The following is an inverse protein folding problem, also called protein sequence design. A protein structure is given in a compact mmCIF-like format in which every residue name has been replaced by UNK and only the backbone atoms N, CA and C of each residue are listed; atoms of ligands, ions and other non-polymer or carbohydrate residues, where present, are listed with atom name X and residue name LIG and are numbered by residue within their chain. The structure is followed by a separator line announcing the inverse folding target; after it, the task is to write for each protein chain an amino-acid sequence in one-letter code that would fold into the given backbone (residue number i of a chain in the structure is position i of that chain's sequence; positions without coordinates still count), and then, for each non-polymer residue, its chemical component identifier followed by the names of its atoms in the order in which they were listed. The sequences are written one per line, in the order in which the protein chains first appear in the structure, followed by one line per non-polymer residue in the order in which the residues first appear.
data_IF_839499544805
#
_entry.id   IF_839499544805
#
_cell.length_a   1.000
_cell.length_b   1.000
_cell.length_c   1.000
_cell.angle_alpha   90.00
_cell.angle_beta   90.00
_cell.angle_gamma   90.00
#
_symmetry.space_group_name_H-M   'P 1'
#
loop_
_entity.id
_entity.type
_entity.pdbx_description
1 polymer ?
#
# COMPACT_ATOMS: atom_id res chain seq x y z
N UNK A 1 -10.70 11.19 -20.54
CA UNK A 1 -10.99 9.46 -21.01
C UNK A 1 -11.50 8.46 -20.02
N UNK A 2 -12.70 7.68 -20.05
CA UNK A 2 -13.39 7.27 -19.09
C UNK A 2 -12.42 6.05 -18.64
N UNK A 3 -12.64 5.80 -16.88
CA UNK A 3 -12.08 4.74 -16.55
C UNK A 3 -12.34 3.05 -16.93
N UNK A 4 -11.05 2.42 -17.21
CA UNK A 4 -11.26 1.12 -17.70
C UNK A 4 -11.29 -0.07 -17.14
N UNK A 5 -12.28 -1.05 -17.39
CA UNK A 5 -12.78 -1.98 -16.91
C UNK A 5 -11.77 -3.57 -17.34
N UNK A 6 -11.51 -4.35 -16.58
CA UNK A 6 -10.99 -5.42 -17.06
C UNK A 6 -11.33 -6.41 -15.98
N UNK A 7 -10.93 -7.76 -16.85
CA UNK A 7 -10.68 -9.11 -16.48
C UNK A 7 -9.82 -9.74 -16.64
N UNK A 8 -9.12 -10.51 -15.99
CA UNK A 8 -7.83 -11.39 -15.91
C UNK A 8 -8.06 -12.78 -15.05
N UNK A 9 -7.66 -13.94 -16.65
CA UNK A 9 -8.41 -14.99 -15.86
C UNK A 9 -7.12 -15.63 -16.23
N UNK A 10 -6.69 -17.54 -16.15
CA UNK A 10 -5.76 -18.01 -16.03
C UNK A 10 -5.27 -18.39 -17.64
N UNK A 11 -6.31 -18.34 -18.29
CA UNK A 11 -6.46 -19.23 -19.90
C UNK A 11 -5.92 -17.93 -20.78
N UNK A 12 -5.50 -16.73 -20.99
CA UNK A 12 -5.32 -15.26 -21.44
C UNK A 12 -4.25 -14.77 -21.41
N UNK A 13 -3.12 -14.44 -22.17
CA UNK A 13 -2.18 -13.47 -22.03
C UNK A 13 -2.50 -11.98 -22.05
N UNK A 14 -3.84 -11.68 -22.63
CA UNK A 14 -4.51 -10.35 -23.04
C UNK A 14 -5.42 -10.30 -21.84
N UNK A 15 -5.72 -8.75 -21.64
CA UNK A 15 -7.24 -8.65 -20.82
C UNK A 15 -8.53 -8.87 -21.71
N UNK A 16 -9.42 -9.72 -20.99
CA UNK A 16 -10.76 -9.25 -21.53
C UNK A 16 -11.41 -8.55 -21.07
N UNK A 17 -12.15 -7.57 -22.14
CA UNK A 17 -13.51 -6.23 -21.66
C UNK A 17 -14.34 -7.03 -20.39
N UNK A 18 -14.42 -6.88 -19.12
CA UNK A 18 -15.36 -6.86 -18.13
C UNK A 18 -16.87 -7.11 -18.92
N UNK A 19 -17.42 -7.77 -18.52
CA UNK A 19 -18.86 -7.84 -19.23
C UNK A 19 -19.97 -6.41 -19.09
N UNK A 20 -20.92 -6.19 -19.78
CA UNK A 20 -21.33 -4.89 -19.20
C UNK A 20 -22.05 -4.65 -18.07
N UNK A 21 -22.96 -5.76 -17.80
CA UNK A 21 -23.00 -5.78 -16.47
C UNK A 21 -22.72 -5.52 -15.36
N UNK A 22 -21.70 -6.27 -15.11
CA UNK A 22 -20.72 -6.47 -14.16
C UNK A 22 -19.65 -5.22 -14.17
N UNK A 23 -19.57 -4.75 -15.22
CA UNK A 23 -19.15 -3.14 -15.15
C UNK A 23 -19.58 -2.58 -14.76
N UNK A 24 -20.95 -1.88 -15.10
CA UNK A 24 -21.80 -1.49 -14.09
C UNK A 24 -21.72 -1.19 -12.29
N UNK A 25 -21.84 -2.47 -12.65
CA UNK A 25 -22.17 -3.34 -11.41
C UNK A 25 -21.21 -2.51 -10.35
N UNK A 26 -19.75 -3.22 -10.83
CA UNK A 26 -18.18 -2.91 -10.25
C UNK A 26 -18.32 -1.12 -10.24
N UNK A 27 -18.58 -0.16 -11.31
CA UNK A 27 -18.77 1.16 -11.69
C UNK A 27 -19.79 1.81 -10.45
N UNK A 28 -20.92 1.44 -10.50
CA UNK A 28 -21.65 1.59 -9.40
C UNK A 28 -21.09 1.58 -7.72
N UNK A 29 -20.58 0.05 -7.35
CA UNK A 29 -20.33 0.10 -5.65
C UNK A 29 -19.09 0.92 -5.60
N UNK A 30 -17.86 1.28 -6.57
CA UNK A 30 -16.65 1.92 -6.82
C UNK A 30 -17.13 3.28 -6.39
N UNK A 31 -18.23 4.14 -6.90
CA UNK A 31 -18.99 5.33 -6.75
C UNK A 31 -19.30 5.60 -5.47
N UNK A 32 -19.94 4.33 -4.75
CA UNK A 32 -20.88 4.55 -3.78
C UNK A 32 -19.86 4.15 -2.59
N UNK A 33 -18.78 3.71 -2.78
CA UNK A 33 -17.33 3.70 -2.14
C UNK A 33 -16.81 5.73 -2.03
N UNK A 34 -16.24 5.79 -2.96
CA UNK A 34 -15.97 7.11 -3.25
C UNK A 34 -17.00 8.14 -2.32
N UNK A 35 -18.03 8.12 -2.88
CA UNK A 35 -19.35 8.98 -1.90
C UNK A 35 -19.16 8.63 -0.38
N UNK A 36 -19.04 7.85 0.25
CA UNK A 36 -19.10 7.13 1.68
C UNK A 36 -17.49 8.37 2.24
N UNK A 37 -16.58 8.42 1.31
CA UNK A 37 -15.57 8.61 1.76
C UNK A 37 -14.85 9.86 1.68
N UNK A 38 -15.48 10.57 1.86
CA UNK A 38 -15.69 12.43 0.92
C UNK A 38 -14.26 13.33 1.04
N UNK A 39 -13.37 12.42 2.30
CA UNK A 39 -11.60 12.89 2.39
C UNK A 39 -10.60 12.59 1.03
N UNK A 40 -11.57 11.61 0.27
CA UNK A 40 -10.62 11.12 -0.97
C UNK A 40 -10.39 12.42 -2.33
N UNK A 41 -9.81 13.33 -1.69
CA UNK A 41 -9.53 13.97 -2.99
C UNK A 41 -9.00 13.67 -4.59
N UNK A 42 -10.54 14.43 -5.74
CA UNK A 42 -9.86 13.82 -6.97
C UNK A 42 -8.41 13.84 -7.27
N UNK A 43 -7.52 14.86 -6.46
CA UNK A 43 -6.47 14.44 -7.02
C UNK A 43 -5.81 13.05 -6.45
N UNK A 44 -6.24 12.50 -5.89
CA UNK A 44 -5.67 10.54 -5.20
C UNK A 44 -6.50 9.85 -6.77
N UNK A 45 -7.75 10.29 -7.56
CA UNK A 45 -7.89 9.38 -8.65
C UNK A 45 -6.89 9.44 -9.41
N UNK A 46 -5.65 10.79 -9.67
CA UNK A 46 -4.94 10.82 -11.12
C UNK A 46 -4.21 9.79 -11.80
N UNK A 47 -3.72 9.11 -10.94
CA UNK A 47 -2.98 7.90 -10.99
C UNK A 47 -3.22 6.84 -11.84
N UNK A 48 -5.12 6.56 -11.38
CA UNK A 48 -6.22 5.54 -11.46
C UNK A 48 -6.58 5.92 -13.25
N UNK A 49 -6.07 4.93 -13.85
CA UNK A 49 -6.93 4.80 -15.43
C UNK A 49 -7.95 3.36 -15.40
N UNK A 50 -7.90 2.68 -14.22
CA UNK A 50 -9.26 1.67 -14.18
C UNK A 50 -8.95 0.79 -13.30
N UNK A 51 -9.95 -0.05 -13.67
CA UNK A 51 -10.44 -1.43 -11.86
C UNK A 51 -9.84 -2.55 -13.29
N UNK A 52 -8.93 -3.80 -13.04
CA UNK A 52 -9.10 -4.99 -12.95
C UNK A 52 -9.81 -5.90 -12.10
N UNK A 53 -10.38 -6.51 -12.56
CA UNK A 53 -10.86 -7.72 -11.43
C UNK A 53 -9.82 -9.13 -12.28
N UNK A 54 -9.42 -10.08 -10.77
CA UNK A 54 -8.52 -11.14 -11.30
C UNK A 54 -9.04 -12.58 -10.77
N UNK A 55 -9.46 -12.97 -11.49
CA UNK A 55 -10.07 -14.34 -11.27
C UNK A 55 -8.89 -15.32 -9.96
N UNK A 56 -9.68 -15.79 -9.14
CA UNK A 56 -8.77 -16.22 -7.35
C UNK A 56 -7.96 -17.23 -8.03
N UNK A 57 -8.21 -18.04 -9.16
CA UNK A 57 -7.13 -18.55 -9.37
C UNK A 57 -6.07 -18.53 -9.98
N UNK A 58 -6.20 -17.17 -10.50
CA UNK A 58 -4.84 -16.41 -11.58
C UNK A 58 -4.10 -15.26 -10.70
N UNK A 59 -4.36 -15.79 -9.22
CA UNK A 59 -4.06 -15.29 -8.30
C UNK A 59 -2.49 -15.34 -8.06
N UNK A 60 -1.85 -15.05 -8.78
CA UNK A 60 -0.03 -15.67 -8.45
C UNK A 60 0.73 -14.38 -7.38
N UNK A 61 0.32 -13.71 -6.92
CA UNK A 61 0.92 -12.90 -5.48
C UNK A 61 0.83 -14.02 -4.43
N UNK A 62 2.37 -13.87 -3.92
CA UNK A 62 2.98 -14.53 -2.67
C UNK A 62 1.81 -14.13 -1.82
N UNK A 63 1.18 -15.52 -1.18
CA UNK A 63 0.29 -15.17 0.26
C UNK A 63 1.20 -15.80 1.49
N UNK A 64 2.66 -15.79 1.10
CA UNK A 64 3.13 -16.51 2.81
C UNK A 64 3.91 -15.61 3.47
N UNK A 65 3.38 -14.15 2.97
CA UNK A 65 3.97 -13.05 3.55
C UNK A 65 2.73 -11.99 3.76
N UNK A 66 2.38 -12.07 2.94
CA UNK A 66 0.85 -11.14 3.09
C UNK A 66 -0.17 -11.37 2.08
N UNK A 67 -1.58 -11.61 2.95
CA UNK A 67 -2.42 -12.20 2.22
C UNK A 67 -3.70 -10.96 1.26
N UNK A 68 -2.53 -10.16 0.14
CA UNK A 68 -3.27 -9.31 -0.38
C UNK A 68 -3.87 -9.68 -1.31
N UNK A 69 -5.18 -9.02 -1.15
CA UNK A 69 -6.22 -9.31 -2.01
C UNK A 69 -6.54 -8.21 -3.29
N UNK A 70 -5.76 -7.17 -3.13
CA UNK A 70 -5.68 -5.64 -4.21
C UNK A 70 -4.87 -5.64 -4.04
N UNK A 71 -3.90 -4.60 -5.22
CA UNK A 71 -2.57 -3.94 -5.36
C UNK A 71 -2.70 -2.89 -6.68
N UNK A 72 -2.29 -1.78 -6.98
CA UNK A 72 -2.09 -0.50 -7.81
C UNK A 72 -1.10 -1.53 -8.77
N UNK A 73 -1.32 -1.19 -9.83
CA UNK A 73 -0.22 -1.99 -11.06
C UNK A 73 0.20 -0.64 -11.87
N UNK A 74 1.67 -0.26 -11.53
CA UNK A 74 1.62 0.91 -12.01
C UNK A 74 2.32 1.09 -13.68
N UNK A 75 2.41 -0.59 -14.25
CA UNK A 75 2.71 -0.55 -15.32
C UNK A 75 1.30 -0.50 -16.38
N UNK A 76 -0.02 -0.72 -15.75
CA UNK A 76 -1.08 -0.16 -16.21
C UNK A 76 -2.23 0.74 -15.72
N UNK A 77 -1.37 1.24 -14.56
CA UNK A 77 -2.20 1.81 -13.76
C UNK A 77 -3.65 1.47 -13.51
N UNK A 78 -3.59 0.47 -13.02
CA UNK A 78 -5.01 0.14 -12.96
C UNK A 78 -5.17 -0.73 -10.94
N UNK A 79 -6.15 -0.48 -10.61
CA UNK A 79 -6.36 -1.63 -9.51
C UNK A 79 -6.33 -2.90 -9.76
N UNK A 80 -5.66 -3.72 -9.22
CA UNK A 80 -6.08 -5.14 -9.51
C UNK A 80 -7.12 -5.22 -8.02
N UNK A 81 -7.84 -6.22 -8.46
CA UNK A 81 -8.98 -6.66 -7.31
C UNK A 81 -8.85 -8.08 -7.30
N UNK A 82 -8.86 -9.44 -6.69
CA UNK A 82 -8.94 -10.53 -6.38
C UNK A 82 -10.98 -10.59 -6.77
N UNK A 83 -11.39 -11.83 -7.27
CA UNK A 83 -12.14 -11.89 -7.66
C UNK A 83 -13.43 -11.68 -6.25
N UNK A 84 -13.10 -12.75 -5.66
CA UNK A 84 -13.67 -13.16 -4.62
C UNK A 84 -13.87 -12.03 -3.30
N UNK A 85 -13.43 -10.94 -3.73
CA UNK A 85 -13.49 -9.68 -2.95
C UNK A 85 -14.68 -9.18 -3.30
N UNK A 86 -15.23 -9.17 -4.61
CA UNK A 86 -16.33 -8.48 -4.83
C UNK A 86 -17.91 -9.15 -4.34
N UNK A 87 -17.94 -10.14 -3.85
CA UNK A 87 -18.85 -10.61 -3.37
C UNK A 87 -19.56 -10.00 -2.06
N UNK A 88 -18.65 -9.59 -1.45
CA UNK A 88 -18.67 -8.54 -0.04
C UNK A 88 -18.61 -7.45 0.02
N UNK A 89 -19.74 -5.91 0.22
CA UNK A 89 -19.51 -4.65 0.00
C UNK A 89 -17.80 -4.33 0.68
N UNK A 90 -18.13 -4.68 1.98
CA UNK A 90 -17.40 -4.83 2.76
C UNK A 90 -15.81 -4.90 2.34
N UNK A 91 -15.41 -6.34 1.56
CA UNK A 91 -13.88 -6.44 1.46
C UNK A 91 -14.01 -6.01 -0.14
N UNK A 92 -14.93 -5.44 -0.35
CA UNK A 92 -14.79 -4.74 -2.04
C UNK A 92 -13.89 -3.13 -1.50
N UNK A 93 -14.91 -2.85 -0.57
CA UNK A 93 -14.46 -1.22 -0.06
C UNK A 93 -13.01 -1.78 0.42
N UNK A 94 -12.56 -2.49 1.37
CA UNK A 94 -11.44 -2.65 1.60
C UNK A 94 -10.69 -2.84 0.51
N UNK A 95 -10.91 -3.76 -0.39
CA UNK A 95 -9.88 -3.66 -1.36
C UNK A 95 -9.33 -2.36 -2.32
N UNK A 96 -10.07 -1.50 -2.26
CA UNK A 96 -10.39 -0.51 -3.07
C UNK A 96 -9.50 0.64 -2.43
N UNK A 97 -9.83 0.36 -1.46
CA UNK A 97 -9.15 1.66 -0.74
C UNK A 97 -7.81 1.30 -0.47
N UNK A 98 -7.30 0.44 -0.03
CA UNK A 98 -6.08 -0.22 0.14
C UNK A 98 -5.61 -0.51 -1.24
N UNK A 99 -6.10 -0.53 -2.48
CA UNK A 99 -5.10 -0.30 -3.49
C UNK A 99 -5.28 1.10 -4.16
N UNK A 100 -5.97 1.90 -3.98
CA UNK A 100 -5.98 3.55 -4.14
C UNK A 100 -4.54 4.26 -3.36
N UNK A 101 -5.00 3.86 -2.03
CA UNK A 101 -3.87 4.54 -1.32
C UNK A 101 -2.64 3.73 -1.84
N UNK A 102 -2.55 2.67 -2.45
CA UNK A 102 -1.29 2.39 -3.37
C UNK A 102 -0.61 3.20 -4.18
N UNK A 103 -2.05 3.68 -5.11
CA UNK A 103 -1.48 4.21 -6.70
C UNK A 103 -1.28 5.30 -6.33
N UNK A 104 -0.64 6.05 -5.04
CA UNK A 104 -0.28 7.48 -4.54
C UNK A 104 1.06 7.40 -4.53
N UNK A 105 1.63 6.27 -4.48
CA UNK A 105 2.99 5.79 -4.83
C UNK A 105 3.32 5.72 -6.34
N UNK A 106 2.46 6.06 -6.71
CA UNK A 106 2.46 5.55 -8.34
C UNK A 106 3.19 4.37 -8.36
N UNK A 107 4.72 4.78 -9.18
CA UNK A 107 5.66 4.06 -9.85
C UNK A 107 6.83 4.44 -9.13
N UNK A 108 6.66 4.16 -7.70
CA UNK A 108 8.15 4.73 -6.89
C UNK A 108 8.78 3.36 -7.06
N UNK A 109 8.94 1.98 -7.22
CA UNK A 109 9.49 1.29 -6.70
C UNK A 109 9.75 0.51 -7.85
N UNK A 110 10.97 0.85 -8.17
CA UNK A 110 12.10 0.36 -9.56
C UNK A 110 12.39 -1.43 -9.77
N UNK A 111 12.67 -1.64 -8.60
CA UNK A 111 13.69 -3.09 -8.20
C UNK A 111 13.09 -3.22 -6.55
N UNK A 112 12.87 -4.47 -6.30
CA UNK A 112 12.98 -5.12 -4.84
C UNK A 112 13.38 -6.23 -4.65
N UNK A 113 14.00 -6.73 -3.81
CA UNK A 113 14.16 -8.17 -3.21
C UNK A 113 14.35 -8.45 -1.97
N UNK A 114 14.74 -9.99 -1.73
CA UNK A 114 14.88 -10.08 -0.84
C UNK A 114 16.39 -10.83 -0.96
N UNK A 115 17.44 -10.61 0.14
CA UNK A 115 18.54 -11.45 0.29
C UNK A 115 18.45 -11.73 1.80
N UNK A 116 18.95 -12.73 1.97
CA UNK A 116 19.56 -14.09 3.11
C UNK A 116 20.63 -13.43 3.99
N UNK A 117 20.32 -13.08 5.00
CA UNK A 117 21.82 -12.68 5.98
C UNK A 117 22.08 -13.75 6.62
N UNK A 118 23.63 -14.20 6.59
CA UNK A 118 24.29 -15.46 7.49
C UNK A 118 24.89 -14.64 8.07
N UNK A 119 25.41 -15.49 9.69
CA UNK A 119 26.52 -15.22 10.48
C UNK A 119 26.76 -16.39 10.78
N UNK A 120 27.81 -16.83 11.02
CA UNK A 120 28.59 -18.37 10.97
C UNK A 120 27.77 -19.34 10.39
N UNK A 121 27.52 -19.59 9.05
CA UNK A 121 26.64 -20.23 8.26
C UNK A 121 25.72 -20.68 8.63
N UNK A 122 25.21 -19.77 9.18
CA UNK A 122 23.50 -20.00 10.09
C UNK A 122 22.80 -18.88 9.15
N UNK A 123 21.07 -18.54 8.80
CA UNK A 123 20.70 -17.98 8.39
C UNK A 123 20.12 -17.00 9.61
N UNK A 124 20.25 -15.72 9.58
CA UNK A 124 19.85 -14.73 11.08
C UNK A 124 18.94 -14.10 10.56
N UNK A 125 18.20 -13.90 9.34
CA UNK A 125 17.06 -13.05 8.59
C UNK A 125 17.33 -12.78 7.36
N UNK A 126 16.84 -11.64 6.59
CA UNK A 126 16.70 -11.41 5.24
C UNK A 126 16.94 -9.79 5.35
N UNK A 127 17.32 -9.52 4.30
CA UNK A 127 17.67 -7.98 3.90
C UNK A 127 16.78 -7.90 3.03
N UNK A 128 15.68 -7.08 3.38
CA UNK A 128 14.37 -6.13 2.14
C UNK A 128 15.48 -5.29 1.39
N UNK A 129 15.50 -5.42 -0.14
CA UNK A 129 16.01 -4.13 -0.69
C UNK A 129 14.88 -3.60 -1.51
N UNK A 130 15.01 -1.88 -1.63
CA UNK A 130 14.06 -1.42 -2.26
C UNK A 130 14.93 -0.11 -3.35
N UNK A 131 14.52 -0.40 -4.41
CA UNK A 131 15.52 0.67 -5.65
C UNK A 131 14.10 1.69 -5.87
N UNK A 132 13.74 2.64 -5.82
CA UNK A 132 13.35 3.38 -5.93
C UNK A 132 13.42 4.06 -7.68
N UNK A 133 12.24 4.54 -8.65
CA UNK A 133 12.77 4.98 -9.58
C UNK A 133 13.37 6.51 -9.54
N UNK A 134 14.23 6.69 -10.51
CA UNK A 134 15.29 8.76 -10.37
C UNK A 134 13.81 9.59 -10.29
N UNK A 135 14.29 10.33 -9.29
CA UNK A 135 13.05 11.83 -9.16
C UNK A 135 12.86 12.27 -10.91
N UNK A 136 13.24 11.88 -11.86
CA UNK A 136 12.74 12.56 -13.37
C UNK A 136 11.76 11.60 -13.77
N UNK A 137 11.87 10.38 -13.64
CA UNK A 137 11.15 9.01 -14.08
C UNK A 137 9.72 8.92 -12.76
N UNK A 138 10.22 9.65 -11.39
CA UNK A 138 8.77 9.04 -10.73
C UNK A 138 7.63 9.53 -10.98
N UNK A 139 6.51 9.09 -11.01
CA UNK A 139 5.60 9.67 -11.42
C UNK A 139 4.26 8.64 -10.29
N UNK A 140 4.44 10.00 -9.41
CA UNK A 140 4.03 9.80 -7.61
C UNK A 140 3.39 10.71 -7.55
N UNK A 141 2.16 10.60 -6.55
CA UNK A 141 1.45 11.64 -5.46
C UNK A 141 1.73 12.48 -4.99
N UNK A 142 3.38 11.42 -3.92
CA UNK A 142 4.18 12.50 -3.33
C UNK A 142 5.47 13.19 -4.29
N UNK A 143 6.06 14.35 -3.76
CA UNK A 143 7.59 14.80 -4.14
C UNK A 143 8.31 13.42 -3.86
N UNK A 144 10.09 14.04 -4.19
CA UNK A 144 11.10 12.77 -4.06
C UNK A 144 11.07 12.91 -2.30
N UNK A 145 11.04 14.08 -1.58
CA UNK A 145 11.47 14.43 -0.51
C UNK A 145 10.41 13.82 0.11
N UNK A 146 9.29 13.50 -0.05
CA UNK A 146 8.02 13.44 0.77
C UNK A 146 7.85 11.35 0.66
N UNK A 147 8.28 11.63 -0.50
CA UNK A 147 8.75 9.74 -0.45
C UNK A 147 9.62 9.20 0.33
N UNK A 148 10.56 9.66 0.19
CA UNK A 148 11.74 9.64 1.35
C UNK A 148 11.49 10.04 2.97
N UNK A 149 10.60 10.67 3.08
CA UNK A 149 9.87 11.10 4.66
C UNK A 149 9.35 9.43 4.83
N UNK A 150 8.67 9.24 4.18
CA UNK A 150 7.55 8.23 4.07
C UNK A 150 8.54 6.97 4.17
N UNK A 151 9.28 6.66 3.17
CA UNK A 151 10.04 5.11 3.28
C UNK A 151 10.78 4.92 4.91
N UNK A 152 11.45 6.59 5.60
CA UNK A 152 12.14 6.41 6.80
C UNK A 152 10.74 6.39 7.80
N UNK A 153 9.88 6.26 8.12
CA UNK A 153 8.76 6.44 8.32
C UNK A 153 8.47 5.02 8.34
N UNK A 154 8.17 4.36 7.08
CA UNK A 154 7.56 2.87 7.64
C UNK A 154 8.97 1.97 7.80
N UNK A 155 10.43 2.49 8.09
CA UNK A 155 11.50 1.80 8.99
C UNK A 155 12.35 0.79 7.68
N UNK A 156 12.20 2.14 6.20
CA UNK A 156 13.52 1.44 5.19
C UNK A 156 14.68 2.39 5.70
N UNK A 157 15.99 1.78 5.70
CA UNK A 157 17.09 2.98 5.76
C UNK A 157 17.50 3.38 4.67
N UNK A 158 17.86 4.33 4.47
CA UNK A 158 18.71 5.21 3.36
C UNK A 158 20.06 4.20 3.44
N UNK A 159 20.81 3.88 2.25
CA UNK A 159 21.88 3.54 1.80
C UNK A 159 22.63 5.07 1.54
N UNK A 160 23.81 5.40 2.40
CA UNK A 160 24.13 6.92 2.79
C UNK A 160 24.95 7.07 1.29
N UNK A 161 25.40 6.23 0.54
CA UNK A 161 25.73 6.33 -0.72
C UNK A 161 25.50 6.58 -1.90
N UNK A 162 23.44 5.85 -2.00
CA UNK A 162 22.81 5.61 -3.40
C UNK A 162 21.64 6.03 -2.44
N UNK A 163 21.24 7.81 -2.92
CA UNK A 163 19.87 8.21 -2.92
C UNK A 163 18.74 7.99 -3.14
N UNK A 164 18.39 6.33 -3.56
CA UNK A 164 17.09 5.64 -4.51
C UNK A 164 17.12 4.14 -3.93
N UNK A 165 18.27 3.44 -2.97
CA UNK A 165 18.41 2.51 -2.33
C UNK A 165 18.21 2.84 -1.05
N UNK A 166 17.42 1.66 -0.29
CA UNK A 166 16.43 1.73 1.03
C UNK A 166 16.60 0.27 1.11
N UNK A 167 16.99 -0.38 2.48
CA UNK A 167 17.38 -1.20 2.98
C UNK A 167 16.46 -1.26 4.46
N UNK A 168 15.74 -2.69 4.55
CA UNK A 168 15.00 -3.33 5.83
C UNK A 168 15.94 -4.58 6.25
N UNK A 169 16.19 -4.51 7.55
CA UNK A 169 16.77 -5.76 8.10
C UNK A 169 15.37 -6.68 8.64
N UNK A 170 14.97 -7.71 8.74
CA UNK A 170 13.89 -8.56 8.82
C UNK A 170 14.76 -9.62 9.63
N UNK A 171 14.60 -9.96 10.68
CA UNK A 171 14.79 -11.01 11.56
C UNK A 171 14.43 -12.47 11.71
N UNK A 172 15.11 -13.16 11.82
CA UNK A 172 14.74 -14.60 11.33
C UNK A 172 13.82 -14.62 10.20
N UNK A 173 12.86 -15.17 11.10
CA UNK A 173 11.25 -15.69 10.14
C UNK A 173 10.38 -14.57 10.19
N UNK A 174 10.65 -13.85 10.61
CA UNK A 174 9.37 -12.12 11.25
C UNK A 174 8.97 -12.19 9.69
N UNK A 175 7.87 -12.35 10.22
CA UNK A 175 7.11 -11.62 8.85
C UNK A 175 7.40 -9.91 8.96
N UNK A 176 7.27 -9.11 7.82
CA UNK A 176 6.97 -7.10 7.91
C UNK A 176 6.10 -6.99 6.67
N UNK A 177 5.14 -5.90 7.12
CA UNK A 177 4.45 -5.41 6.25
C UNK A 177 5.28 -4.15 5.19
N UNK A 178 5.39 -4.48 3.69
CA UNK A 178 6.08 -3.83 3.16
C UNK A 178 5.92 -2.45 2.70
N UNK A 179 6.48 -1.42 2.61
CA UNK A 179 6.25 -0.11 2.43
C UNK A 179 4.87 0.42 1.53
N UNK A 180 4.85 -0.28 0.07
CA UNK A 180 4.04 0.04 -0.72
C UNK A 180 2.00 -0.62 0.05
N UNK A 181 2.31 -1.41 0.98
CA UNK A 181 0.86 -2.04 1.26
C UNK A 181 1.05 -1.27 2.68
N UNK A 182 1.67 -0.75 3.53
CA UNK A 182 1.58 -0.22 4.83
C UNK A 182 1.50 1.16 3.85
N UNK A 183 1.58 1.63 2.97
CA UNK A 183 0.50 2.71 2.69
C UNK A 183 -0.82 2.74 2.31
N UNK A 184 -1.31 1.84 1.42
CA UNK A 184 -2.82 1.53 1.48
C UNK A 184 -3.01 1.26 2.95
N UNK A 185 -2.66 0.19 3.72
CA UNK A 185 -3.87 0.28 4.90
C UNK A 185 -3.73 1.38 5.72
N UNK A 186 -2.97 2.11 5.58
CA UNK A 186 -2.66 3.38 6.75
C UNK A 186 -3.77 4.70 6.36
N UNK A 187 -3.76 4.25 4.70
CA UNK A 187 -4.50 5.41 3.87
C UNK A 187 -6.47 4.72 4.20
N UNK A 188 -6.56 3.48 4.04
CA UNK A 188 -7.91 3.03 4.15
C UNK A 188 -8.16 2.81 5.91
N UNK A 189 -7.49 3.25 6.61
CA UNK A 189 -7.51 3.29 7.92
C UNK A 189 -7.93 4.58 8.55
N UNK A 190 -6.86 5.55 7.92
CA UNK A 190 -7.24 6.95 7.74
C UNK A 190 -8.98 7.68 7.46
N UNK A 191 -9.37 6.52 6.66
CA UNK A 191 -10.12 6.97 6.07
C UNK A 191 -11.77 6.41 6.51
N UNK A 192 -11.51 5.46 7.26
CA UNK A 192 -12.24 4.57 8.50
C UNK A 192 -11.72 3.55 9.11
N UNK A 193 -11.74 4.07 10.43
CA UNK A 193 -11.21 3.22 11.96
C UNK A 193 -11.87 1.44 11.40
N UNK A 194 -12.81 1.19 11.13
CA UNK A 194 -12.90 -0.32 11.14
C UNK A 194 -12.46 -0.95 10.56
N UNK A 195 -11.20 -0.49 9.72
CA UNK A 195 -9.73 -0.72 9.14
C UNK A 195 -8.88 -1.33 9.52
N UNK A 196 -9.08 -0.57 11.20
CA UNK A 196 -7.36 -0.82 12.02
C UNK A 196 -7.62 -1.79 12.57
N UNK A 197 -8.34 -3.01 12.39
CA UNK A 197 -7.66 -4.37 12.51
C UNK A 197 -6.55 -4.77 11.66
N UNK A 198 -6.57 -3.95 10.66
CA UNK A 198 -5.24 -4.56 8.94
C UNK A 198 -4.46 -3.92 9.31
N UNK A 199 -4.30 -3.11 10.54
CA UNK A 199 -2.91 -1.94 10.98
C UNK A 199 -2.72 -2.22 12.59
N UNK A 200 -3.40 -2.73 13.29
CA UNK A 200 -3.40 -3.51 14.38
C UNK A 200 -2.51 -3.00 15.51
N UNK A 201 -1.75 -4.27 14.89
CA UNK A 201 -0.73 -5.13 15.64
C UNK A 201 0.23 -3.99 15.89
N UNK A 202 0.43 -2.84 15.23
CA UNK A 202 1.30 -1.63 14.73
C UNK A 202 0.78 -0.62 15.47
N UNK A 203 -0.72 -1.07 16.17
CA UNK A 203 -1.55 0.87 16.87
C UNK A 203 -1.56 0.43 17.89
N UNK A 204 -1.74 -0.63 18.81
CA UNK A 204 -2.03 -0.57 19.56
C UNK A 204 -1.09 -0.15 20.81
N UNK A 205 0.22 0.26 20.81
CA UNK A 205 1.07 1.04 21.41
C UNK A 205 0.51 2.79 21.96
N UNK A 206 -0.47 2.64 20.59
CA UNK A 206 -0.80 4.31 21.44
C UNK A 206 -1.80 4.08 22.16
N UNK A 207 -2.81 3.23 22.61
CA UNK A 207 -3.04 2.74 23.38
C UNK A 207 -2.72 2.95 24.80
N UNK A 208 -1.43 2.81 25.03
CA UNK A 208 -0.52 2.46 26.46
C UNK A 208 0.08 3.93 26.91
N UNK A 209 -0.19 3.95 27.81
CA UNK A 209 1.27 4.83 27.96
C UNK A 209 2.43 4.43 28.23
N UNK A 210 3.20 5.01 27.27
CA UNK A 210 4.62 4.71 27.31
C UNK A 210 4.89 4.90 28.20
N UNK A 211 5.73 3.72 29.18
CA UNK A 211 7.21 3.47 30.33
C UNK A 211 7.89 4.19 29.67
N UNK A 212 8.92 4.91 30.62
CA UNK A 212 10.02 5.81 30.67
C UNK A 212 11.03 4.92 30.79
N UNK A 213 10.41 3.49 31.07
CA UNK A 213 11.48 2.35 31.05
C UNK A 213 12.11 1.77 29.94
N UNK A 214 11.38 2.12 28.66
CA UNK A 214 11.47 1.30 27.72
C UNK A 214 11.71 2.49 26.59
N UNK A 215 13.05 2.87 26.18
CA UNK A 215 13.18 4.29 24.86
C UNK A 215 12.89 3.73 23.63
N UNK A 216 12.67 2.48 23.58
CA UNK A 216 12.00 1.70 22.12
C UNK A 216 10.48 1.72 21.83
N UNK A 217 10.13 1.92 23.20
CA UNK A 217 8.48 2.12 23.04
C UNK A 217 8.11 3.66 22.93
N UNK A 218 8.95 4.51 23.78
CA UNK A 218 8.55 5.99 22.93
C UNK A 218 9.33 6.48 21.90
N UNK A 219 10.35 5.52 20.82
CA UNK A 219 10.69 5.82 19.81
C UNK A 219 9.21 5.39 18.58
N UNK A 220 9.01 4.27 19.03
CA UNK A 220 8.37 2.96 17.90
C UNK A 220 6.52 4.34 18.30
N UNK A 221 6.17 5.06 19.74
CA UNK A 221 4.90 6.23 19.54
C UNK A 221 5.35 7.19 18.67
N UNK A 222 6.51 7.65 19.09
CA UNK A 222 7.11 8.94 18.21
C UNK A 222 6.78 8.85 16.52
N UNK A 223 7.54 7.36 16.14
CA UNK A 223 7.31 7.38 14.71
C UNK A 223 6.03 7.43 13.86
N UNK A 224 4.90 6.78 14.96
CA UNK A 224 3.61 6.51 14.64
C UNK A 224 2.70 7.78 14.32
N UNK A 225 3.47 8.86 15.50
CA UNK A 225 2.60 9.96 15.35
C UNK A 225 3.11 10.74 14.12
N UNK A 226 4.14 10.87 14.12
CA UNK A 226 4.92 11.54 12.71
C UNK A 226 4.22 10.81 11.46
N UNK A 227 3.74 9.39 11.35
CA UNK A 227 3.10 8.72 9.92
C UNK A 227 1.71 8.96 10.10
N UNK A 228 0.93 9.46 11.17
CA UNK A 228 -0.39 9.88 10.93
C UNK A 228 -0.36 11.54 10.85
N UNK A 229 0.33 11.83 10.93
CA UNK A 229 0.65 13.75 10.60
C UNK A 229 1.15 13.54 9.18
N UNK A 230 1.82 12.66 8.61
CA UNK A 230 2.17 12.66 7.70
C UNK A 230 1.05 12.53 6.14
N UNK A 231 0.22 11.60 6.86
CA UNK A 231 -0.68 11.34 6.23
C UNK A 231 -1.86 12.25 6.13
N UNK A 232 -2.20 13.02 7.40
CA UNK A 232 -2.99 14.11 7.45
C UNK A 232 -2.75 15.32 6.83
N UNK A 233 -1.85 15.48 6.86
CA UNK A 233 -0.94 16.99 6.62
C UNK A 233 -0.11 16.65 4.87
N UNK A 234 0.00 16.12 4.54
CA UNK A 234 0.40 15.62 3.18
C UNK A 234 -0.57 14.74 1.84
N UNK A 235 -1.25 13.96 2.29
CA UNK A 235 -1.98 12.96 1.62
C UNK A 235 -3.31 13.29 1.65
N UNK A 236 -3.78 13.84 3.01
CA UNK A 236 -5.32 14.48 3.06
C UNK A 236 -6.16 15.67 3.06
N UNK A 237 -4.54 16.63 3.33
CA UNK A 237 -4.45 17.75 3.46
C UNK A 237 -5.20 18.51 4.50
N UNK A 238 -5.78 17.93 5.75
CA UNK A 238 -6.66 18.56 6.52
C UNK A 238 -5.99 19.72 7.18
N UNK A 239 -6.53 21.13 6.84
CA UNK A 239 -5.88 22.05 7.20
C UNK A 239 -6.91 22.15 8.60
N UNK A 240 -6.03 22.29 9.96
CA UNK A 240 -7.36 22.69 10.99
C UNK A 240 -7.33 23.70 11.05
N UNK A 241 -9.27 24.35 10.37
CA UNK A 241 -9.53 25.56 11.00
C UNK A 241 -9.50 25.71 12.80
#
# INVERSE_FOLDING_TARGET
EGLEFRYLTLDTDLPENMASSLRRDIAAAVLEILWRHPDIHPDHLQYLHGISLVETASWKRCQQWDNVFSFYDPGDSCIKIRQDQTESPGRLEAAVLIALGQSLLGNYCQEKGMEDVFVEERQVGRLYRLITGKRQELNSFLSPEELDTYLQLSRMCPKKDEKHCYTRLVNGEEGFTPPGLLFGLVFAWYLDNRFASNVEYKMSVMKNIPSDLIPEQVRILRRREKLIRFFRERIFRDQFF
#
